data_IF_401447990916
#
_entry.id   IF_401447990916
#
_cell.length_a   1.000
_cell.length_b   1.000
_cell.length_c   1.000
_cell.angle_alpha   90.00
_cell.angle_beta   90.00
_cell.angle_gamma   90.00
#
_symmetry.space_group_name_H-M   'P 1'
#
loop_
_entity.id
_entity.type
_entity.pdbx_description
1 polymer ?
#
# COMPACT_ATOMS: atom_id res chain seq x y z
N UNK A 1 8.08 -16.89 26.80
CA UNK A 1 8.89 -18.44 26.75
C UNK A 1 9.62 -17.90 25.10
N UNK A 2 8.81 -16.89 23.49
CA UNK A 2 9.15 -17.08 22.74
C UNK A 2 10.46 -15.81 22.33
N UNK A 3 10.61 -14.86 23.57
CA UNK A 3 11.06 -13.83 23.18
C UNK A 3 13.08 -14.37 23.39
N UNK A 4 12.84 -15.14 24.41
CA UNK A 4 14.21 -16.05 24.80
C UNK A 4 14.86 -16.54 23.34
N UNK A 5 14.18 -17.92 22.79
CA UNK A 5 14.50 -17.82 21.38
C UNK A 5 14.18 -16.92 20.47
N UNK A 6 14.07 -15.88 20.29
CA UNK A 6 14.07 -14.69 19.17
C UNK A 6 15.72 -14.03 19.63
N UNK A 7 15.56 -13.98 20.34
CA UNK A 7 17.03 -12.78 21.03
C UNK A 7 18.20 -14.04 21.05
N UNK A 8 17.90 -15.06 21.18
CA UNK A 8 18.90 -15.97 21.48
C UNK A 8 19.38 -16.45 19.96
N UNK A 9 18.35 -16.28 18.83
CA UNK A 9 18.73 -16.36 17.30
C UNK A 9 19.14 -15.45 16.60
N UNK A 10 18.51 -13.73 17.48
CA UNK A 10 19.38 -12.76 16.69
C UNK A 10 20.69 -12.45 16.91
N UNK A 11 21.13 -13.02 18.15
CA UNK A 11 22.33 -13.56 18.39
C UNK A 11 23.34 -14.30 17.78
N UNK A 12 22.93 -15.60 17.62
CA UNK A 12 23.75 -16.35 16.46
C UNK A 12 23.86 -15.98 15.49
N UNK A 13 22.63 -15.05 14.58
CA UNK A 13 22.64 -14.82 13.30
C UNK A 13 23.59 -13.18 13.17
N UNK A 14 23.97 -12.51 14.43
CA UNK A 14 24.68 -11.65 14.13
C UNK A 14 26.17 -11.57 14.75
N UNK A 15 26.34 -12.88 14.84
CA UNK A 15 27.68 -12.97 15.96
C UNK A 15 27.56 -12.31 17.80
N UNK A 16 26.44 -11.27 18.09
CA UNK A 16 26.65 -10.96 19.52
C UNK A 16 26.71 -11.38 20.27
N UNK A 17 27.65 -11.00 21.25
CA UNK A 17 28.02 -11.50 22.39
C UNK A 17 26.40 -11.99 23.79
N UNK A 18 26.82 -13.21 24.73
CA UNK A 18 25.76 -13.70 24.88
C UNK A 18 25.08 -12.35 26.04
N UNK A 19 25.93 -11.63 26.31
CA UNK A 19 25.80 -10.55 27.25
C UNK A 19 25.01 -9.19 26.57
N UNK A 20 25.13 -9.08 25.06
CA UNK A 20 24.92 -7.63 24.63
C UNK A 20 23.45 -7.58 24.82
N UNK A 21 22.94 -5.84 25.15
CA UNK A 21 21.61 -5.64 25.49
C UNK A 21 20.50 -6.00 24.74
N UNK A 22 19.26 -6.23 25.15
CA UNK A 22 18.37 -6.62 24.11
C UNK A 22 17.98 -5.16 22.90
N UNK A 23 18.23 -4.03 23.48
CA UNK A 23 18.36 -3.00 22.64
C UNK A 23 18.95 -2.64 21.06
N UNK A 24 20.55 -3.02 22.04
CA UNK A 24 21.57 -2.87 20.82
C UNK A 24 21.34 -4.23 19.83
N UNK A 25 20.88 -5.45 20.61
CA UNK A 25 20.55 -6.36 20.13
C UNK A 25 19.43 -6.23 18.25
N UNK A 26 18.18 -5.41 18.57
CA UNK A 26 17.36 -5.04 17.77
C UNK A 26 17.87 -4.11 16.84
N UNK A 27 18.88 -2.90 17.48
CA UNK A 27 19.81 -1.91 16.43
C UNK A 27 20.37 -2.71 14.93
N UNK A 28 21.38 -3.59 15.76
CA UNK A 28 22.44 -4.22 14.86
C UNK A 28 21.86 -5.26 14.14
N UNK A 29 20.77 -5.32 14.04
CA UNK A 29 20.18 -7.19 13.84
C UNK A 29 19.08 -5.94 12.67
N UNK A 30 18.57 -5.06 12.19
CA UNK A 30 17.69 -3.99 12.58
C UNK A 30 15.93 -5.30 11.73
N UNK A 31 15.79 -5.73 12.94
CA UNK A 31 14.77 -6.74 13.73
C UNK A 31 14.17 -6.21 14.55
N UNK A 32 12.78 -5.75 15.05
CA UNK A 32 11.87 -4.94 16.04
C UNK A 32 11.79 -6.13 16.89
N UNK A 33 11.68 -6.03 18.11
CA UNK A 33 11.19 -6.59 18.87
C UNK A 33 9.95 -7.50 18.65
N UNK A 34 9.58 -8.78 19.17
CA UNK A 34 8.24 -9.65 18.93
C UNK A 34 7.22 -9.07 19.62
N UNK A 35 7.21 -8.28 20.13
CA UNK A 35 6.36 -7.37 21.27
C UNK A 35 5.47 -6.21 20.14
N UNK A 36 6.53 -5.66 19.48
CA UNK A 36 6.29 -4.60 18.39
C UNK A 36 5.58 -5.21 16.89
N UNK A 37 5.85 -6.49 16.75
CA UNK A 37 5.89 -7.69 15.29
C UNK A 37 4.10 -7.98 15.63
N UNK A 38 4.04 -8.20 16.90
CA UNK A 38 2.51 -9.01 17.53
C UNK A 38 1.53 -8.01 17.23
N UNK A 39 1.76 -6.45 18.22
CA UNK A 39 1.01 -5.41 17.66
C UNK A 39 0.59 -5.04 16.48
N UNK A 40 2.23 -5.13 15.44
CA UNK A 40 1.54 -4.61 13.77
C UNK A 40 0.79 -6.04 13.52
N UNK A 41 0.94 -7.25 13.81
CA UNK A 41 0.03 -8.44 13.63
C UNK A 41 -1.36 -8.16 13.71
N UNK A 42 -1.69 -7.52 14.84
CA UNK A 42 -3.21 -7.59 15.35
C UNK A 42 -3.95 -6.58 14.96
N UNK A 43 -3.41 -5.12 14.52
CA UNK A 43 -3.80 -4.07 14.16
C UNK A 43 -3.67 -4.73 12.49
N UNK A 44 -2.51 -5.44 11.62
CA UNK A 44 -3.36 -5.70 9.96
C UNK A 44 -4.43 -6.66 10.28
N UNK A 45 -4.73 -7.39 11.15
CA UNK A 45 -5.31 -8.64 11.43
C UNK A 45 -7.02 -8.13 11.75
N UNK A 46 -7.39 -6.74 13.01
CA UNK A 46 -7.86 -5.98 12.99
C UNK A 46 -8.51 -5.56 11.91
N UNK A 47 -7.91 -5.12 10.83
CA UNK A 47 -8.28 -3.72 9.86
C UNK A 47 -8.63 -5.16 8.60
N UNK A 48 -8.46 -6.25 8.62
CA UNK A 48 -8.57 -7.52 7.30
C UNK A 48 -10.11 -7.61 8.34
N UNK A 49 -10.29 -7.84 9.51
CA UNK A 49 -11.83 -7.91 10.09
C UNK A 49 -12.68 -6.86 9.48
N UNK A 50 -12.32 -5.78 9.99
CA UNK A 50 -12.96 -4.43 9.60
C UNK A 50 -13.26 -3.90 8.06
N UNK A 51 -12.60 -4.95 7.15
CA UNK A 51 -12.89 -4.53 5.45
C UNK A 51 -13.79 -5.58 4.89
N UNK A 52 -13.99 -6.38 5.82
CA UNK A 52 -14.95 -7.74 5.07
C UNK A 52 -16.22 -7.57 6.56
N UNK A 53 -17.28 -7.58 6.16
CA UNK A 53 -18.57 -7.35 6.16
C UNK A 53 -19.14 -8.62 6.77
N UNK A 54 -18.84 -9.57 6.07
CA UNK A 54 -19.26 -10.82 6.20
C UNK A 54 -18.25 -12.17 6.95
N UNK A 55 -17.07 -11.00 7.02
CA UNK A 55 -16.07 -11.61 8.43
C UNK A 55 -17.21 -12.46 9.47
N UNK A 56 -16.46 -13.44 10.17
CA UNK A 56 -17.66 -14.24 11.13
C UNK A 56 -17.25 -13.39 12.51
N UNK A 57 -16.27 -12.83 12.79
CA UNK A 57 -16.46 -12.14 13.83
C UNK A 57 -16.20 -10.22 13.60
N UNK A 58 -16.34 -10.16 12.74
CA UNK A 58 -16.63 -8.74 12.15
C UNK A 58 -17.69 -7.88 13.51
N UNK A 59 -18.60 -8.44 13.58
CA UNK A 59 -19.62 -7.80 14.54
C UNK A 59 -18.89 -7.71 15.96
N UNK A 60 -18.46 -8.64 16.54
CA UNK A 60 -17.68 -8.99 18.05
C UNK A 60 -16.85 -8.16 17.98
N UNK A 61 -15.78 -7.56 16.96
CA UNK A 61 -14.31 -7.37 17.20
C UNK A 61 -14.91 -5.59 16.98
N UNK A 62 -15.41 -5.37 16.00
CA UNK A 62 -15.84 -3.85 16.05
C UNK A 62 -16.74 -3.41 17.10
N UNK A 63 -18.00 -4.18 17.26
CA UNK A 63 -18.83 -3.52 18.43
C UNK A 63 -19.01 -4.61 19.68
N UNK A 64 -17.17 -3.71 20.73
CA UNK A 64 -17.03 -4.72 21.31
C UNK A 64 -17.60 -3.86 23.05
N UNK A 65 -19.62 -4.07 22.64
CA UNK A 65 -19.92 -3.61 24.10
C UNK A 65 -19.53 -3.82 25.03
N UNK A 66 -18.67 -4.93 25.38
CA UNK A 66 -18.35 -5.04 26.77
C UNK A 66 -16.99 -4.32 27.58
N UNK A 67 -16.63 -3.43 27.08
CA UNK A 67 -15.88 -2.03 27.38
C UNK A 67 -16.00 -2.00 28.67
N UNK A 68 -17.16 -1.52 29.59
CA UNK A 68 -17.63 -1.18 30.68
C UNK A 68 -17.21 -2.39 31.74
N UNK A 69 -17.48 -3.95 31.28
CA UNK A 69 -17.09 -5.01 31.80
C UNK A 69 -15.66 -5.18 32.51
N UNK A 70 -14.57 -5.33 31.46
CA UNK A 70 -13.28 -5.57 31.42
C UNK A 70 -12.59 -4.35 32.11
N UNK A 71 -13.38 -2.96 32.47
CA UNK A 71 -12.68 -1.63 32.90
C UNK A 71 -12.79 -1.94 34.23
N UNK A 72 -14.07 -2.89 35.10
CA UNK A 72 -14.65 -3.28 36.39
C UNK A 72 -13.70 -4.79 36.36
N UNK A 73 -13.17 -5.18 36.20
CA UNK A 73 -12.71 -6.74 36.31
C UNK A 73 -11.52 -6.73 35.61
N UNK A 74 -10.44 -6.23 36.04
CA UNK A 74 -9.04 -6.42 35.60
C UNK A 74 -8.53 -8.23 35.63
N UNK A 75 -9.41 -9.46 36.03
CA UNK A 75 -8.48 -10.58 36.12
C UNK A 75 -9.15 -11.03 35.14
N UNK A 76 -10.39 -10.52 33.91
CA UNK A 76 -10.41 -10.85 33.03
C UNK A 76 -9.60 -10.51 31.29
N UNK A 77 -9.38 -11.75 30.84
CA UNK A 77 -8.36 -11.09 29.99
C UNK A 77 -9.30 -10.10 28.70
N UNK A 78 -9.40 -8.94 28.39
CA UNK A 78 -9.93 -7.79 27.61
C UNK A 78 -9.95 -8.55 25.95
N UNK A 79 -11.35 -8.31 25.36
CA UNK A 79 -11.72 -9.01 24.11
C UNK A 79 -10.40 -8.44 23.03
N UNK A 80 -10.46 -9.28 21.89
CA UNK A 80 -9.43 -8.29 20.97
C UNK A 80 -9.78 -6.79 20.45
N UNK A 81 -11.12 -7.00 20.02
CA UNK A 81 -11.15 -5.35 19.72
C UNK A 81 -10.82 -4.54 20.62
N UNK A 82 -11.38 -4.99 21.98
CA UNK A 82 -10.96 -4.04 23.02
C UNK A 82 -9.43 -3.75 23.31
N UNK A 83 -8.34 -5.16 23.19
CA UNK A 83 -7.37 -4.44 23.18
C UNK A 83 -6.73 -3.47 21.80
N UNK A 84 -7.02 -3.90 20.59
CA UNK A 84 -6.77 -2.99 19.36
C UNK A 84 -7.24 -1.52 19.96
N UNK A 85 -8.31 -1.14 20.60
CA UNK A 85 -8.37 0.14 20.96
C UNK A 85 -7.67 0.57 21.88
N UNK A 86 -6.91 0.03 22.68
CA UNK A 86 -5.60 0.27 23.50
C UNK A 86 -4.93 0.17 22.68
N UNK A 87 -3.78 -0.09 21.80
CA UNK A 87 -3.35 -0.07 21.21
C UNK A 87 -3.21 1.29 20.28
N UNK A 88 -4.35 1.42 19.12
CA UNK A 88 -5.02 2.35 18.48
C UNK A 88 -4.35 3.95 18.96
N UNK A 89 -4.92 4.08 20.96
CA UNK A 89 -4.82 5.37 21.38
C UNK A 89 -3.84 5.28 22.02
N UNK A 90 -2.81 3.99 21.90
CA UNK A 90 -1.14 4.30 22.68
C UNK A 90 -0.43 4.86 21.68
N UNK A 91 -0.67 4.59 20.45
CA UNK A 91 0.06 5.14 19.08
C UNK A 91 -0.36 6.17 18.46
N UNK A 92 -1.88 6.82 19.27
CA UNK A 92 -2.28 7.77 18.54
C UNK A 92 -2.67 7.79 17.59
N UNK A 93 -2.96 6.11 16.78
CA UNK A 93 -3.10 6.03 15.35
C UNK A 93 -4.88 6.32 15.36
N UNK A 94 -4.93 7.62 14.81
CA UNK A 94 -6.87 7.80 14.04
C UNK A 94 -7.12 6.23 13.11
N UNK A 95 -8.60 6.24 13.26
CA UNK A 95 -8.72 5.38 12.95
C UNK A 95 -9.67 5.77 11.33
N UNK A 96 -8.99 4.76 9.95
CA UNK A 96 -9.70 5.53 8.90
C UNK A 96 -10.66 4.34 8.50
N UNK A 97 -11.34 5.46 6.93
CA UNK A 97 -12.47 5.07 6.66
C UNK A 97 -11.80 3.19 5.64
N UNK A 98 -12.55 2.43 5.81
CA UNK A 98 -12.07 1.20 5.01
C UNK A 98 -12.93 1.30 3.71
N UNK A 99 -12.42 0.95 2.76
CA UNK A 99 -12.59 0.83 1.49
C UNK A 99 -13.26 -0.98 1.63
N UNK A 100 -14.22 -0.90 1.06
CA UNK A 100 -14.96 -2.48 0.94
C UNK A 100 -14.46 -3.33 0.13
N UNK A 101 -13.71 -4.20 0.62
CA UNK A 101 -13.36 -4.99 -0.33
C UNK A 101 -14.43 -5.57 -1.42
N UNK A 102 -14.13 -5.15 -2.55
CA UNK A 102 -14.60 -5.54 -3.85
C UNK A 102 -14.14 -6.69 -4.10
N UNK A 103 -15.10 -7.91 -4.22
CA UNK A 103 -14.58 -9.25 -4.86
C UNK A 103 -14.09 -9.18 -5.91
N UNK A 104 -12.88 -9.25 -5.80
CA UNK A 104 -11.81 -9.11 -7.55
C UNK A 104 -12.10 -10.47 -7.58
N UNK A 105 -12.20 -10.04 -8.96
CA UNK A 105 -12.72 -11.54 -10.09
C UNK A 105 -11.54 -12.28 -9.81
N UNK A 106 -12.00 -13.28 -9.35
CA UNK A 106 -10.93 -14.39 -9.78
C UNK A 106 -9.69 -14.67 -10.85
N UNK A 107 -8.40 -14.87 -10.41
CA UNK A 107 -7.69 -14.69 -11.29
C UNK A 107 -7.52 -15.37 -12.36
N UNK A 108 -8.24 -16.24 -13.07
CA UNK A 108 -8.29 -16.78 -14.21
C UNK A 108 -9.88 -16.32 -15.19
N UNK A 109 -10.23 -15.15 -14.66
CA UNK A 109 -11.27 -13.96 -15.33
C UNK A 109 -10.83 -13.07 -16.32
N UNK A 110 -10.32 -13.58 -17.18
CA UNK A 110 -9.59 -12.97 -18.27
C UNK A 110 -9.83 -11.40 -18.09
N UNK A 111 -9.24 -9.71 -17.70
CA UNK A 111 -9.76 -8.59 -18.08
C UNK A 111 -9.43 -8.40 -19.22
N UNK A 112 -9.69 -8.07 -20.18
CA UNK A 112 -9.11 -7.52 -21.68
C UNK A 112 -9.02 -6.10 -21.62
N UNK A 113 -7.65 -6.10 -21.56
CA UNK A 113 -6.37 -5.45 -21.14
C UNK A 113 -5.64 -5.65 -22.63
N UNK A 114 -5.80 -4.64 -23.39
CA UNK A 114 -4.78 -4.48 -24.39
C UNK A 114 -3.14 -3.61 -24.03
N UNK A 115 -2.35 -4.25 -23.62
CA UNK A 115 -1.03 -3.76 -23.47
C UNK A 115 -0.11 -3.55 -24.67
N UNK A 116 0.65 -2.08 -24.68
CA UNK A 116 0.94 -2.17 -25.99
C UNK A 116 2.75 -1.83 -25.20
N UNK A 117 3.33 -2.79 -25.46
CA UNK A 117 4.76 -3.42 -24.81
C UNK A 117 5.98 -2.91 -25.91
N UNK A 118 5.85 -1.81 -26.51
CA UNK A 118 6.91 -1.53 -27.69
C UNK A 118 7.82 -0.73 -27.16
N UNK A 119 8.58 -0.75 -25.81
CA UNK A 119 9.73 -0.54 -24.83
C UNK A 119 10.04 -1.47 -24.63
N UNK A 120 9.65 -3.28 -24.70
CA UNK A 120 10.12 -4.03 -23.96
C UNK A 120 11.29 -5.03 -23.90
N UNK A 121 11.37 -4.64 -25.44
CA UNK A 121 13.01 -5.09 -25.79
C UNK A 121 13.93 -4.14 -25.62
N UNK A 122 13.70 -3.27 -25.36
CA UNK A 122 14.79 -1.87 -25.30
C UNK A 122 15.30 -1.97 -23.69
N UNK A 123 16.72 -2.73 -23.79
CA UNK A 123 17.92 -2.42 -22.61
C UNK A 123 18.43 -0.91 -22.38
N UNK A 124 17.64 -0.26 -21.41
CA UNK A 124 17.45 0.81 -20.67
C UNK A 124 19.59 1.83 -21.03
N UNK A 125 20.24 0.72 -20.44
CA UNK A 125 21.54 0.66 -20.27
C UNK A 125 22.20 0.78 -21.51
N UNK A 126 21.94 0.02 -22.18
CA UNK A 126 22.72 -0.22 -23.81
C UNK A 126 21.85 0.86 -24.58
N UNK A 127 20.73 1.22 -24.75
CA UNK A 127 19.89 2.23 -25.55
C UNK A 127 20.05 3.49 -25.50
N UNK A 128 20.06 3.92 -26.43
CA UNK A 128 20.57 5.80 -26.20
C UNK A 128 18.93 6.25 -25.96
N UNK A 129 18.91 7.41 -25.44
CA UNK A 129 17.85 8.50 -25.06
C UNK A 129 17.28 8.76 -26.42
N UNK A 130 17.94 9.07 -27.30
CA UNK A 130 17.27 9.22 -29.26
C UNK A 130 16.64 7.87 -29.58
N UNK A 131 17.31 7.14 -28.76
CA UNK A 131 16.89 5.72 -29.85
C UNK A 131 15.19 5.93 -28.86
N UNK A 132 14.75 5.79 -27.78
CA UNK A 132 13.69 5.73 -27.09
C UNK A 132 12.72 7.32 -27.34
N UNK A 133 12.92 8.43 -27.57
CA UNK A 133 12.26 9.35 -28.34
C UNK A 133 11.90 9.21 -29.67
N UNK A 134 12.69 8.47 -30.43
CA UNK A 134 11.98 8.48 -31.85
C UNK A 134 11.10 7.50 -32.31
N UNK A 135 10.93 6.48 -31.27
CA UNK A 135 10.10 4.80 -30.96
C UNK A 135 8.80 5.78 -30.35
N UNK A 136 9.05 6.77 -29.44
CA UNK A 136 7.88 7.29 -28.48
C UNK A 136 7.70 8.53 -29.50
N UNK A 137 7.92 8.95 -30.31
CA UNK A 137 7.38 10.15 -31.56
C UNK A 137 6.14 8.99 -32.43
N UNK A 138 7.30 7.87 -33.07
CA UNK A 138 6.78 7.36 -34.13
C UNK A 138 5.10 6.46 -33.48
N UNK A 139 5.19 5.78 -32.07
CA UNK A 139 3.92 5.80 -31.58
C UNK A 139 2.88 6.72 -31.01
N UNK A 140 3.41 8.43 -30.88
CA UNK A 140 2.87 9.35 -30.72
C UNK A 140 1.92 9.56 -32.07
N UNK A 141 2.95 9.16 -33.54
CA UNK A 141 2.22 9.44 -34.50
C UNK A 141 1.30 8.45 -34.98
N UNK A 142 1.44 6.94 -35.02
CA UNK A 142 0.48 6.02 -34.99
C UNK A 142 -0.89 6.32 -34.07
N UNK A 143 -1.01 6.18 -33.35
CA UNK A 143 -2.04 6.57 -32.29
C UNK A 143 -2.23 8.38 -32.37
N UNK A 144 -2.17 8.87 -33.69
CA UNK A 144 -2.60 10.74 -33.40
C UNK A 144 -3.82 10.72 -33.11
N UNK A 145 -5.17 9.96 -33.21
CA UNK A 145 -6.65 10.13 -33.03
C UNK A 145 -6.16 10.19 -31.89
N UNK A 146 -5.98 9.20 -30.67
CA UNK A 146 -6.18 9.02 -29.69
C UNK A 146 -5.56 10.44 -28.29
N UNK A 147 -6.15 10.96 -27.49
CA UNK A 147 -5.95 11.78 -26.57
C UNK A 147 -4.49 11.05 -25.51
N UNK A 148 -3.46 11.39 -25.64
CA UNK A 148 -2.56 10.90 -24.55
C UNK A 148 -2.99 11.66 -23.18
N UNK A 149 -2.54 10.55 -22.31
CA UNK A 149 -2.70 11.03 -21.13
C UNK A 149 -1.46 10.40 -20.17
N UNK A 150 -0.71 11.23 -19.46
CA UNK A 150 0.27 10.91 -18.90
C UNK A 150 -0.05 11.08 -17.42
N UNK A 151 0.76 9.64 -16.80
CA UNK A 151 0.48 9.16 -15.19
C UNK A 151 2.29 9.29 -14.72
N UNK A 152 2.16 9.73 -13.42
CA UNK A 152 3.48 9.72 -12.48
C UNK A 152 3.32 10.11 -11.12
N UNK A 153 3.79 8.62 -10.31
CA UNK A 153 4.08 8.62 -8.57
C UNK A 153 5.59 9.02 -8.22
N UNK A 154 5.04 9.94 -7.22
CA UNK A 154 6.86 10.45 -6.13
C UNK A 154 6.57 9.86 -5.65
N UNK A 155 7.71 9.33 -4.66
CA UNK A 155 7.98 9.48 -3.10
C UNK A 155 8.84 10.24 -3.14
N UNK A 156 9.20 11.18 -1.65
CA UNK A 156 10.26 11.55 -0.96
C UNK A 156 9.90 11.06 0.83
N UNK A 157 11.14 11.40 1.20
CA UNK A 157 10.82 10.88 3.24
C UNK A 157 9.61 11.39 3.35
N UNK A 158 8.96 12.83 3.00
CA UNK A 158 8.00 13.20 3.92
C UNK A 158 6.83 13.77 2.74
N UNK A 159 6.57 13.41 1.68
CA UNK A 159 5.58 13.26 1.07
C UNK A 159 5.32 12.47 -0.38
N UNK A 160 4.69 11.88 -0.79
CA UNK A 160 3.82 11.11 -1.76
C UNK A 160 2.95 11.88 -2.53
N UNK A 161 3.09 11.93 -3.99
CA UNK A 161 2.48 12.57 -4.76
C UNK A 161 1.97 11.80 -5.99
N UNK A 162 0.91 11.64 -6.56
CA UNK A 162 0.24 11.27 -7.73
C UNK A 162 -0.22 12.44 -8.63
N UNK A 163 0.25 12.06 -10.18
CA UNK A 163 -0.14 13.01 -10.94
C UNK A 163 -0.60 12.72 -12.23
N UNK A 164 -1.43 12.88 -12.83
CA UNK A 164 -2.26 12.94 -14.56
C UNK A 164 -2.47 14.28 -15.17
N UNK A 165 -1.59 14.14 -16.33
CA UNK A 165 -1.75 14.88 -17.35
C UNK A 165 -2.68 14.58 -18.41
N UNK A 166 -3.32 15.50 -18.56
CA UNK A 166 -4.43 15.69 -19.50
C UNK A 166 -3.88 16.91 -21.08
N UNK A 167 -4.15 16.66 -22.50
CA UNK A 167 -4.08 17.65 -22.84
C UNK A 167 -4.48 19.33 -22.44
N UNK A 168 -5.34 19.31 -22.02
CA UNK A 168 -6.20 20.44 -21.64
C UNK A 168 -5.33 20.99 -19.99
N UNK A 169 -5.82 20.24 -19.05
CA UNK A 169 -5.51 20.14 -17.96
C UNK A 169 -4.61 19.20 -17.52
N UNK A 170 -4.17 19.50 -16.06
CA UNK A 170 -3.37 18.62 -15.06
C UNK A 170 -3.85 18.21 -13.83
N UNK A 171 -4.10 17.12 -13.01
CA UNK A 171 -4.87 16.49 -11.54
C UNK A 171 -3.63 15.75 -11.06
N UNK A 172 -3.52 16.57 -10.10
CA UNK A 172 -2.27 16.51 -8.85
C UNK A 172 -2.75 16.25 -7.60
N UNK A 173 -1.93 14.88 -6.67
CA UNK A 173 -2.84 14.73 -5.88
C UNK A 173 -1.62 14.62 -4.50
N UNK A 174 -1.57 15.03 -3.21
CA UNK A 174 -0.99 14.83 -2.36
C UNK A 174 -1.01 12.74 -1.29
N UNK A 175 -0.50 12.51 -1.78
CA UNK A 175 -1.45 10.89 -0.70
C UNK A 175 -0.90 11.59 0.85
N UNK A 176 -1.09 10.34 1.55
CA UNK A 176 0.00 9.86 2.81
C UNK A 176 0.75 10.09 2.68
N UNK A 177 2.01 10.63 3.57
CA UNK A 177 3.72 10.03 3.36
C UNK A 177 3.76 8.33 3.32
N UNK A 178 3.02 8.06 4.25
CA UNK A 178 2.88 6.25 4.19
C UNK A 178 2.68 5.18 2.91
N UNK A 179 2.17 5.93 1.95
CA UNK A 179 2.14 5.16 0.93
C UNK A 179 3.36 4.97 0.38
N UNK A 180 3.19 3.77 -0.27
CA UNK A 180 4.52 2.72 -1.29
C UNK A 180 4.39 4.25 -2.61
N UNK A 181 5.52 4.35 -3.20
CA UNK A 181 5.97 4.56 -4.72
C UNK A 181 4.81 4.48 -5.67
N UNK A 182 4.57 2.65 -5.66
CA UNK A 182 3.84 2.11 -6.06
C UNK A 182 2.09 2.53 -5.92
N UNK A 183 2.02 2.77 -4.65
CA UNK A 183 0.50 3.41 -4.48
C UNK A 183 0.20 4.58 -5.46
N UNK A 184 0.93 5.18 -5.60
CA UNK A 184 1.37 6.52 -5.92
C UNK A 184 1.32 6.65 -7.24
N UNK A 185 2.20 5.57 -8.04
CA UNK A 185 1.82 5.21 -9.60
C UNK A 185 0.38 4.78 -9.89
N UNK A 186 0.00 4.05 -8.98
CA UNK A 186 -1.69 3.01 -9.28
C UNK A 186 -2.25 4.42 -9.11
N UNK A 187 -2.25 5.20 -7.88
CA UNK A 187 -3.18 6.14 -7.51
C UNK A 187 -3.48 7.28 -8.88
N UNK A 188 -2.34 7.69 -9.39
CA UNK A 188 -2.04 8.22 -10.70
C UNK A 188 -3.13 7.70 -12.04
N UNK A 189 -2.81 6.09 -11.95
CA UNK A 189 -3.60 5.63 -12.98
C UNK A 189 -5.14 5.73 -13.06
N UNK A 190 -5.42 5.60 -11.86
CA UNK A 190 -6.68 5.39 -11.04
C UNK A 190 -7.67 6.79 -11.57
N UNK A 191 -6.73 8.07 -11.05
CA UNK A 191 -7.21 9.35 -11.34
C UNK A 191 -7.55 9.65 -12.97
N UNK A 192 -6.58 9.01 -14.03
CA UNK A 192 -6.85 9.15 -15.07
C UNK A 192 -8.13 8.36 -15.22
N UNK A 193 -7.86 7.34 -15.05
CA UNK A 193 -9.58 6.26 -15.67
C UNK A 193 -10.58 6.94 -15.42
N UNK A 194 -10.70 7.66 -13.58
CA UNK A 194 -11.93 8.32 -13.10
C UNK A 194 -12.03 9.57 -14.17
N UNK A 195 -11.06 10.42 -14.84
CA UNK A 195 -11.36 11.55 -15.31
C UNK A 195 -11.83 11.25 -16.65
N UNK A 196 -11.37 9.71 -17.29
CA UNK A 196 -12.02 9.32 -18.71
C UNK A 196 -13.28 8.87 -18.30
N UNK A 197 -13.58 8.26 -17.36
CA UNK A 197 -14.81 7.97 -16.83
C UNK A 197 -15.97 8.99 -17.25
N UNK A 198 -15.69 10.19 -16.12
CA UNK A 198 -16.57 11.27 -15.90
C UNK A 198 -16.91 12.29 -16.71
N UNK A 199 -15.58 12.77 -17.72
CA UNK A 199 -15.73 13.32 -18.68
C UNK A 199 -16.22 12.17 -19.99
N UNK A 200 -17.30 11.60 -19.92
CA UNK A 200 -17.15 10.80 -20.94
C UNK A 200 -16.69 11.02 -22.59
N UNK A 201 -16.06 10.82 -22.53
CA UNK A 201 -15.00 11.33 -23.66
C UNK A 201 -15.18 10.47 -24.54
N UNK A 202 -15.84 10.32 -26.08
CA UNK A 202 -16.41 9.73 -27.38
C UNK A 202 -14.74 8.83 -28.15
N UNK A 203 -13.75 9.70 -27.67
CA UNK A 203 -12.08 9.41 -28.22
C UNK A 203 -11.76 8.32 -27.47
N UNK A 204 -10.76 7.74 -27.91
CA UNK A 204 -10.13 6.57 -27.53
C UNK A 204 -8.66 7.21 -26.52
N UNK A 205 -8.54 6.63 -25.97
CA UNK A 205 -7.19 7.41 -24.73
C UNK A 205 -6.00 6.63 -24.67
N UNK A 206 -4.70 7.20 -24.82
CA UNK A 206 -3.63 6.20 -24.07
C UNK A 206 -3.20 6.84 -22.64
N UNK A 207 -3.10 5.74 -22.29
CA UNK A 207 -2.49 6.02 -20.86
C UNK A 207 -0.93 5.53 -20.47
N UNK A 208 0.07 6.80 -20.58
CA UNK A 208 1.15 6.31 -20.82
C UNK A 208 1.61 6.66 -19.06
N UNK A 209 2.62 5.59 -18.75
CA UNK A 209 3.44 5.57 -17.42
C UNK A 209 4.87 6.03 -17.81
N UNK A 210 5.67 6.86 -16.98
CA UNK A 210 6.89 7.24 -16.98
C UNK A 210 7.35 6.79 -16.06
#
# INVERSE_FOLDING_TARGET
MFDLVHHQGLRIATGAFRTTPIPSLHAISGEPSLELRRLRLSLSYFYKIKSDESHPHHYKVINSILGSLFSVRLSFTPTFGFRIGEILRYFEIEDFPMVSNVEDPPPWEETQLDFIDDFLHFFKPSTSDNVFQQHFYDYRQRYSDYVPIYTDGSKSDNHVGSATVFPDFTIAEILHPFCFVYTSELYAIYLGLLKISTLNFKKSHYLYRF
#
